data_IF_332429910463
#
_entry.id   IF_332429910463
#
_cell.length_a   1.000
_cell.length_b   1.000
_cell.length_c   1.000
_cell.angle_alpha   90.00
_cell.angle_beta   90.00
_cell.angle_gamma   90.00
#
_symmetry.space_group_name_H-M   'P 1'
#
loop_
_entity.id
_entity.type
_entity.pdbx_description
1 polymer ?
#
# COMPACT_ATOMS: atom_id res chain seq x y z
N UNK A 1 -7.65 -8.03 -2.62
CA UNK A 1 -6.68 -7.13 -1.89
C UNK A 1 -5.86 -6.28 -3.01
N UNK A 2 -5.96 -4.96 -2.62
CA UNK A 2 -4.95 -4.65 -3.52
C UNK A 2 -3.37 -4.82 -4.00
N UNK A 3 -2.91 -5.17 -2.49
CA UNK A 3 -1.62 -5.02 -2.22
C UNK A 3 -1.66 -6.13 -1.00
N UNK A 4 -0.41 -7.16 -1.44
CA UNK A 4 -0.07 -8.09 0.34
C UNK A 4 1.32 -8.16 -0.03
N UNK A 5 1.73 -8.42 1.54
CA UNK A 5 3.10 -7.89 1.67
C UNK A 5 3.91 -9.65 1.10
N UNK A 6 4.90 -9.77 0.07
CA UNK A 6 5.63 -10.65 -0.47
C UNK A 6 7.02 -10.55 1.02
N UNK A 7 7.44 -11.13 1.16
CA UNK A 7 8.20 -11.56 2.42
C UNK A 7 9.96 -12.44 1.60
N UNK A 8 10.67 -11.69 1.82
CA UNK A 8 12.26 -11.74 1.31
C UNK A 8 12.49 -13.34 1.66
N UNK A 9 12.35 -13.51 2.80
CA UNK A 9 12.36 -15.26 3.00
C UNK A 9 11.56 -16.13 2.55
N UNK A 10 10.44 -15.52 1.85
CA UNK A 10 9.54 -16.93 1.56
C UNK A 10 9.65 -17.99 0.77
N UNK A 11 11.24 -18.09 -0.02
CA UNK A 11 11.25 -19.01 -0.34
C UNK A 11 12.27 -20.42 0.49
N UNK A 12 12.27 -19.59 2.14
CA UNK A 12 13.02 -20.67 2.99
C UNK A 12 12.24 -20.95 4.17
N UNK A 13 10.61 -20.89 3.27
CA UNK A 13 9.47 -20.97 4.61
C UNK A 13 9.63 -22.78 4.06
N UNK A 14 9.17 -23.79 5.15
CA UNK A 14 9.79 -24.96 5.07
C UNK A 14 8.65 -25.86 3.92
N UNK A 15 7.29 -24.99 3.75
CA UNK A 15 6.46 -25.69 2.68
C UNK A 15 6.70 -25.53 1.32
N UNK A 16 7.49 -23.71 1.22
CA UNK A 16 7.80 -23.26 0.30
C UNK A 16 9.42 -23.90 -0.28
N UNK A 17 10.46 -24.21 0.72
CA UNK A 17 11.09 -25.34 0.13
C UNK A 17 10.85 -26.46 -0.59
N UNK A 18 9.80 -27.57 0.19
CA UNK A 18 8.95 -28.77 -0.35
C UNK A 18 8.68 -28.50 -1.64
N UNK A 19 8.07 -27.33 -1.44
CA UNK A 19 7.28 -27.04 -3.20
C UNK A 19 8.26 -26.77 -4.13
N UNK A 20 9.34 -26.39 -4.29
CA UNK A 20 10.73 -26.05 -4.80
C UNK A 20 11.16 -27.12 -5.23
N UNK A 21 11.39 -28.18 -4.09
CA UNK A 21 11.63 -29.46 -4.12
C UNK A 21 11.42 -30.60 -5.23
N UNK A 22 9.99 -30.19 -5.04
CA UNK A 22 8.93 -31.54 -6.11
C UNK A 22 8.58 -31.30 -7.29
N UNK A 23 8.66 -29.34 -7.50
CA UNK A 23 8.10 -29.18 -8.16
C UNK A 23 9.29 -28.01 -9.24
N UNK A 24 10.25 -27.55 -8.88
CA UNK A 24 11.51 -26.75 -9.24
C UNK A 24 10.63 -25.12 -9.18
N UNK A 25 11.60 -24.72 -9.47
CA UNK A 25 10.77 -23.00 -9.97
C UNK A 25 9.49 -22.98 -10.37
N UNK A 26 9.05 -23.63 -11.27
CA UNK A 26 7.77 -23.92 -11.35
C UNK A 26 6.57 -23.92 -10.45
N UNK A 27 6.63 -24.87 -9.87
CA UNK A 27 5.86 -24.86 -8.08
C UNK A 27 6.01 -23.57 -7.68
N UNK A 28 7.35 -22.83 -7.63
CA UNK A 28 7.20 -21.52 -6.82
C UNK A 28 6.57 -19.95 -7.79
N UNK A 29 6.67 -20.08 -9.16
CA UNK A 29 5.99 -19.37 -9.72
C UNK A 29 4.44 -19.74 -9.56
N UNK A 30 4.41 -20.74 -9.79
CA UNK A 30 2.81 -21.26 -9.67
C UNK A 30 2.07 -21.46 -8.42
N UNK A 31 2.49 -20.99 -7.18
CA UNK A 31 1.96 -20.95 -6.05
C UNK A 31 1.92 -19.14 -5.89
N UNK A 32 2.98 -18.05 -6.23
CA UNK A 32 2.34 -16.79 -6.71
C UNK A 32 1.38 -16.36 -6.92
N UNK A 33 1.32 -16.86 -8.63
CA UNK A 33 0.39 -16.93 -9.38
C UNK A 33 -1.14 -17.00 -8.88
N UNK A 34 -1.65 -18.23 -8.30
CA UNK A 34 -2.59 -18.51 -7.73
C UNK A 34 -2.80 -17.57 -6.25
N UNK A 35 -1.85 -17.42 -5.75
CA UNK A 35 -2.33 -16.16 -4.36
C UNK A 35 -2.58 -15.04 -5.10
N UNK A 36 -1.84 -14.35 -6.00
CA UNK A 36 -2.41 -13.45 -6.50
C UNK A 36 -3.60 -13.34 -7.27
N UNK A 37 -4.26 -14.12 -8.23
CA UNK A 37 -4.93 -14.19 -8.30
C UNK A 37 -6.78 -14.54 -7.46
N UNK A 38 -6.35 -15.41 -6.45
CA UNK A 38 -6.85 -15.05 -5.17
C UNK A 38 -7.14 -13.90 -4.58
N UNK A 39 -5.98 -13.06 -3.95
CA UNK A 39 -5.86 -12.03 -3.19
C UNK A 39 -6.54 -10.92 -4.55
N UNK A 40 -6.28 -10.88 -5.59
CA UNK A 40 -7.42 -9.47 -6.34
C UNK A 40 -8.28 -10.03 -6.24
N UNK A 41 -9.14 -11.25 -5.98
CA UNK A 41 -10.65 -11.05 -5.71
C UNK A 41 -11.60 -10.51 -4.24
N UNK A 42 -10.54 -10.32 -3.35
CA UNK A 42 -10.71 -10.14 -1.86
C UNK A 42 -11.15 -8.12 -1.98
N UNK A 43 -12.14 -8.10 -2.12
CA UNK A 43 -12.52 -6.57 -1.88
C UNK A 43 -12.62 -6.38 -0.34
N UNK A 44 -12.69 -4.57 -0.26
CA UNK A 44 -13.09 -4.41 1.35
C UNK A 44 -14.00 -4.65 2.00
N UNK A 45 -13.36 -5.68 3.24
CA UNK A 45 -14.59 -6.29 3.78
C UNK A 45 -14.98 -8.28 3.11
N UNK A 46 -14.36 -8.45 2.14
CA UNK A 46 -14.66 -9.74 1.89
C UNK A 46 -13.43 -10.38 2.93
N UNK A 47 -13.76 -11.69 3.37
CA UNK A 47 -12.82 -12.36 4.19
C UNK A 47 -12.99 -14.06 2.81
N UNK A 48 -13.04 -13.97 2.08
CA UNK A 48 -13.59 -14.73 0.84
C UNK A 48 -11.90 -15.35 0.33
N UNK A 49 -11.27 -16.37 1.07
CA UNK A 49 -9.80 -16.82 0.68
C UNK A 49 -10.27 -17.90 -0.16
N UNK A 50 -11.48 -18.22 -0.85
CA UNK A 50 -11.72 -19.96 -1.29
C UNK A 50 -12.35 -18.85 -3.22
N UNK A 51 -11.52 -19.41 -4.08
CA UNK A 51 -12.14 -19.21 -5.59
C UNK A 51 -12.04 -20.09 -6.20
N UNK A 52 -13.61 -20.66 -6.89
CA UNK A 52 -13.41 -21.40 -8.06
C UNK A 52 -13.74 -20.81 -9.27
N UNK A 53 -12.96 -21.33 -10.13
CA UNK A 53 -13.49 -21.04 -11.49
C UNK A 53 -13.46 -22.22 -12.47
N UNK A 54 -13.61 -22.26 -13.27
CA UNK A 54 -13.45 -23.15 -14.53
C UNK A 54 -12.02 -23.67 -14.90
N UNK A 55 -11.95 -25.36 -15.10
CA UNK A 55 -10.33 -25.80 -15.26
C UNK A 55 -9.97 -25.43 -16.59
N UNK A 56 -10.69 -24.30 -17.67
CA UNK A 56 -10.13 -23.57 -18.61
C UNK A 56 -9.33 -22.60 -18.41
N UNK A 57 -10.20 -21.59 -17.27
CA UNK A 57 -9.60 -20.42 -16.47
C UNK A 57 -7.76 -20.69 -16.35
N UNK A 58 -7.87 -21.62 -15.32
CA UNK A 58 -6.92 -22.11 -14.57
C UNK A 58 -5.47 -22.20 -15.51
N UNK A 59 -6.13 -23.57 -16.46
CA UNK A 59 -5.10 -23.58 -17.59
C UNK A 59 -4.44 -22.51 -18.65
N UNK A 60 -5.07 -21.32 -19.10
CA UNK A 60 -5.04 -20.23 -19.50
C UNK A 60 -3.68 -19.90 -18.54
N UNK A 61 -4.70 -19.25 -17.28
CA UNK A 61 -3.28 -18.28 -16.69
C UNK A 61 -1.90 -19.13 -16.88
N UNK A 62 -2.09 -20.06 -16.22
CA UNK A 62 -0.80 -21.25 -16.24
C UNK A 62 0.16 -21.39 -17.30
N UNK A 63 -0.69 -21.61 -18.15
CA UNK A 63 -0.10 -21.74 -19.52
C UNK A 63 -0.26 -23.58 -19.52
N UNK A 64 -0.68 -24.60 -18.07
CA UNK A 64 -0.69 -26.04 -18.19
C UNK A 64 -1.31 -26.44 -18.86
N UNK A 65 -1.35 -28.05 -19.02
CA UNK A 65 -2.08 -28.96 -19.33
C UNK A 65 -2.96 -29.17 -18.69
N UNK A 66 -4.19 -30.11 -18.48
CA UNK A 66 -5.19 -30.74 -17.56
C UNK A 66 -4.31 -31.54 -16.74
N UNK A 67 -3.26 -31.97 -16.66
CA UNK A 67 -2.31 -33.43 -16.12
C UNK A 67 -1.62 -32.24 -15.71
N UNK A 68 -1.26 -31.57 -16.25
CA UNK A 68 0.05 -30.65 -14.92
C UNK A 68 -0.31 -29.95 -13.77
N UNK A 69 -1.58 -29.02 -14.30
CA UNK A 69 -2.52 -28.21 -13.43
C UNK A 69 -2.87 -29.01 -12.15
N UNK A 70 -3.25 -30.63 -12.40
CA UNK A 70 -3.73 -31.61 -11.71
C UNK A 70 -2.99 -31.90 -10.78
N UNK A 71 -1.54 -32.56 -11.39
CA UNK A 71 -0.28 -32.77 -10.32
C UNK A 71 -0.20 -31.53 -9.18
N UNK A 72 0.02 -30.57 -10.03
CA UNK A 72 0.80 -29.04 -9.22
C UNK A 72 -0.18 -28.53 -8.00
N UNK A 73 -1.42 -28.89 -8.59
CA UNK A 73 -3.00 -28.54 -7.76
C UNK A 73 -2.54 -29.47 -6.19
N UNK A 74 -2.34 -30.77 -6.72
CA UNK A 74 -2.48 -31.83 -5.52
C UNK A 74 -1.45 -31.64 -4.94
N UNK A 75 0.05 -31.65 -5.59
CA UNK A 75 0.92 -31.16 -4.55
C UNK A 75 0.67 -30.16 -3.83
N UNK A 76 0.51 -28.97 -3.92
CA UNK A 76 0.27 -27.87 -3.48
C UNK A 76 -0.53 -28.36 -1.75
N UNK A 77 -1.27 -28.94 -2.07
CA UNK A 77 -2.82 -29.50 -1.40
C UNK A 77 -1.78 -30.51 -0.33
N UNK A 78 -1.08 -31.75 -0.65
CA UNK A 78 -0.43 -32.59 -0.31
C UNK A 78 0.76 -31.68 0.71
N UNK A 79 1.66 -30.47 0.58
CA UNK A 79 2.49 -29.84 1.36
C UNK A 79 1.42 -29.17 2.17
N UNK A 80 -0.29 -28.95 2.12
CA UNK A 80 -0.75 -27.85 2.86
C UNK A 80 -0.22 -26.54 2.58
N UNK A 81 -0.48 -25.98 1.34
CA UNK A 81 0.39 -24.71 1.29
C UNK A 81 -1.09 -24.23 0.62
N UNK A 82 -2.31 -24.39 0.26
CA UNK A 82 -3.79 -24.64 -0.10
C UNK A 82 -4.53 -25.78 -0.30
N UNK A 83 -5.72 -26.06 -0.32
CA UNK A 83 -6.54 -26.52 -0.17
C UNK A 83 -6.57 -27.02 -1.85
N UNK A 84 -7.39 -27.50 -2.39
CA UNK A 84 -7.42 -27.34 -4.24
C UNK A 84 -8.56 -28.87 -4.34
N UNK A 85 -10.00 -28.27 -4.67
CA UNK A 85 -10.93 -29.52 -4.95
C UNK A 85 -11.59 -29.29 -6.04
N UNK A 86 -11.37 -30.66 -7.15
CA UNK A 86 -11.54 -30.37 -8.69
C UNK A 86 -13.30 -31.33 -8.45
N UNK A 87 -13.70 -30.58 -9.06
CA UNK A 87 -15.45 -30.38 -9.48
C UNK A 87 -15.16 -31.39 -11.05
N UNK A 88 -16.15 -31.49 -11.67
CA UNK A 88 -16.59 -31.95 -12.88
C UNK A 88 -16.12 -30.98 -13.56
N UNK A 89 -15.99 -29.42 -13.66
CA UNK A 89 -15.60 -28.70 -14.89
C UNK A 89 -14.87 -27.24 -13.93
N UNK A 90 -14.55 -27.42 -12.96
CA UNK A 90 -14.29 -26.26 -12.11
C UNK A 90 -13.34 -27.08 -10.98
N UNK A 91 -12.09 -25.59 -10.87
CA UNK A 91 -11.44 -26.70 -9.65
C UNK A 91 -11.09 -25.02 -8.66
N UNK A 92 -11.83 -25.57 -7.45
CA UNK A 92 -11.78 -24.51 -5.98
C UNK A 92 -10.50 -24.74 -5.54
N UNK A 93 -9.54 -23.81 -5.17
CA UNK A 93 -8.44 -23.11 -4.54
C UNK A 93 -8.89 -22.40 -3.55
N UNK A 94 -8.90 -22.86 -2.07
CA UNK A 94 -8.75 -22.38 -1.19
C UNK A 94 -7.38 -21.88 -0.40
N UNK A 95 -6.92 -20.64 0.12
CA UNK A 95 -5.19 -19.92 0.96
C UNK A 95 -6.37 -19.46 1.84
N UNK A 96 -6.73 -19.80 3.06
CA UNK A 96 -7.05 -19.50 4.44
C UNK A 96 -6.03 -18.51 5.11
N UNK A 97 -4.52 -18.65 5.06
CA UNK A 97 -3.82 -17.84 5.51
C UNK A 97 -3.20 -16.80 4.73
N UNK A 98 -4.29 -16.25 3.51
CA UNK A 98 -4.19 -15.25 2.67
C UNK A 98 -4.58 -14.14 3.72
N UNK A 99 -4.97 -14.41 4.51
CA UNK A 99 -5.75 -12.99 5.50
C UNK A 99 -4.38 -12.66 6.16
N UNK A 100 -3.39 -13.31 6.32
CA UNK A 100 -2.47 -12.77 7.52
C UNK A 100 -1.58 -11.91 6.70
N UNK A 101 -1.43 -11.89 5.10
CA UNK A 101 -1.09 -11.10 4.44
C UNK A 101 -1.65 -9.81 4.09
N UNK A 102 -2.64 -9.44 4.69
CA UNK A 102 -3.20 -8.35 4.24
C UNK A 102 -2.49 -7.05 4.92
N UNK A 103 -2.41 -6.25 4.24
CA UNK A 103 -1.87 -5.04 4.34
C UNK A 103 -2.46 -4.37 5.63
N UNK A 104 -1.99 -3.57 6.08
CA UNK A 104 -2.40 -2.38 7.12
C UNK A 104 -3.49 -1.78 6.85
N UNK A 105 -3.65 -1.22 5.26
CA UNK A 105 -4.39 -0.48 4.83
C UNK A 105 -5.67 -1.27 4.23
N UNK A 106 -5.70 -2.37 3.73
CA UNK A 106 -6.87 -3.07 3.84
C UNK A 106 -7.26 -3.97 5.00
N UNK A 107 -6.61 -3.64 6.36
CA UNK A 107 -7.03 -4.09 7.54
C UNK A 107 -8.20 -2.62 7.80
N UNK A 108 -7.57 -1.45 7.91
CA UNK A 108 -7.98 -0.39 8.42
C UNK A 108 -9.34 -0.44 7.67
N UNK A 109 -9.54 -0.40 6.03
CA UNK A 109 -11.08 -0.38 5.58
C UNK A 109 -11.60 -1.41 5.92
N UNK A 110 -11.48 -2.48 6.47
CA UNK A 110 -12.75 -3.43 7.00
C UNK A 110 -12.88 -2.79 8.22
N UNK A 111 -12.18 -2.42 9.22
CA UNK A 111 -12.41 -1.72 10.35
C UNK A 111 -13.35 -0.28 9.96
N UNK A 112 -12.94 0.53 9.06
CA UNK A 112 -13.99 1.76 9.38
C UNK A 112 -15.13 1.76 8.44
N UNK A 113 -15.51 0.48 8.14
CA UNK A 113 -16.24 0.58 7.24
C UNK A 113 -17.92 1.11 7.50
N UNK A 114 -17.49 1.48 8.92
CA UNK A 114 -19.16 2.08 9.10
C UNK A 114 -18.77 3.69 9.43
N UNK A 115 -19.54 4.52 9.18
CA UNK A 115 -19.80 5.81 9.44
C UNK A 115 -19.19 6.51 10.56
N UNK A 116 -17.74 7.03 10.31
CA UNK A 116 -17.40 8.00 11.49
C UNK A 116 -15.88 8.09 11.10
N UNK A 117 -15.54 9.49 11.17
CA UNK A 117 -13.87 9.78 11.07
C UNK A 117 -13.22 9.33 12.42
N UNK A 118 -12.47 8.43 12.52
CA UNK A 118 -11.45 7.69 13.77
C UNK A 118 -11.16 8.82 14.60
N UNK A 119 -12.22 9.14 16.03
CA UNK A 119 -11.95 10.59 16.60
C UNK A 119 -9.68 10.05 16.77
N UNK A 120 -9.22 11.03 16.66
CA UNK A 120 -7.53 10.94 17.36
C UNK A 120 -7.37 10.87 19.02
N UNK A 121 -6.52 10.03 19.12
CA UNK A 121 -5.91 9.33 20.40
C UNK A 121 -6.10 10.39 21.04
N UNK A 122 -6.98 10.48 22.29
CA UNK A 122 -6.80 11.14 23.76
C UNK A 122 -6.05 10.25 24.49
N UNK A 123 -4.57 11.18 24.81
CA UNK A 123 -3.76 10.52 25.64
C UNK A 123 -4.46 9.77 27.35
N UNK A 124 -3.41 8.73 27.73
CA UNK A 124 -4.46 8.08 28.43
C UNK A 124 -4.67 8.43 29.83
N UNK A 125 -5.71 8.06 30.45
CA UNK A 125 -5.76 8.30 31.73
C UNK A 125 -6.09 7.12 32.61
N UNK A 126 -5.56 6.57 33.22
CA UNK A 126 -5.61 5.38 34.07
C UNK A 126 -7.03 5.62 35.44
N UNK A 127 -8.08 4.79 35.09
CA UNK A 127 -8.55 4.39 36.89
C UNK A 127 -9.18 3.45 36.62
N UNK A 128 -9.08 2.39 37.40
CA UNK A 128 -9.44 1.45 38.08
C UNK A 128 -10.76 2.17 38.70
N UNK A 129 -12.10 1.11 39.16
CA UNK A 129 -12.92 0.42 39.72
C UNK A 129 -14.14 -0.44 39.27
N UNK A 130 -14.32 -1.69 39.57
CA UNK A 130 -15.39 -2.68 39.23
C UNK A 130 -17.08 -2.32 40.26
N UNK A 131 -17.66 -2.88 39.34
CA UNK A 131 -18.76 -4.03 40.12
C UNK A 131 -20.06 -4.11 39.18
N UNK A 132 -20.51 -5.83 39.34
CA UNK A 132 -21.40 -6.06 38.50
C UNK A 132 -23.09 -5.93 39.05
N UNK A 133 -23.49 -6.25 37.75
CA UNK A 133 -25.19 -5.96 38.12
C UNK A 133 -26.20 -6.77 36.91
N UNK A 134 -25.84 -7.76 37.06
CA UNK A 134 -27.17 -8.95 36.09
C UNK A 134 -28.12 -8.30 36.26
N UNK A 135 -29.12 -8.67 34.82
CA UNK A 135 -30.74 -9.14 34.65
C UNK A 135 -30.93 -8.84 33.25
N UNK A 136 -31.74 -10.08 33.01
CA UNK A 136 -32.14 -9.73 30.99
C UNK A 136 -33.51 -9.42 31.24
N UNK A 137 -34.81 -9.35 29.99
CA UNK A 137 -36.02 -8.41 29.58
C UNK A 137 -36.66 -9.14 29.87
N UNK A 138 -37.95 -8.30 29.73
CA UNK A 138 -38.98 -8.79 29.03
C UNK A 138 -40.00 -7.87 28.13
N UNK A 139 -40.89 -8.74 27.26
CA UNK A 139 -41.60 -8.38 25.99
C UNK A 139 -42.61 -9.23 26.02
N UNK A 140 -43.71 -8.99 25.88
CA UNK A 140 -44.70 -8.19 25.42
C UNK A 140 -45.98 -7.93 25.89
N UNK A 141 -47.28 -7.56 25.74
CA UNK A 141 -47.94 -7.24 24.76
C UNK A 141 -48.88 -5.96 24.20
N UNK A 142 -48.98 -6.50 22.74
CA UNK A 142 -50.20 -5.92 22.25
C UNK A 142 -51.79 -5.12 22.41
N UNK A 143 -51.52 -4.07 21.68
CA UNK A 143 -52.95 -3.15 21.92
C UNK A 143 -52.87 -2.59 20.25
N UNK A 144 -54.05 -2.91 19.42
CA UNK A 144 -54.22 -2.03 18.22
C UNK A 144 -54.55 -0.49 18.45
N UNK A 145 -54.49 -0.26 17.11
CA UNK A 145 -55.16 1.32 17.25
C UNK A 145 -54.89 1.56 15.19
N UNK A 146 -56.00 1.99 15.15
CA UNK A 146 -56.07 2.34 13.38
C UNK A 146 -55.94 3.57 13.47
N UNK A 147 -55.12 4.00 11.97
CA UNK A 147 -55.30 5.05 11.85
C UNK A 147 -54.27 5.68 10.69
N UNK A 148 -55.15 5.31 9.97
CA UNK A 148 -54.77 6.07 8.57
C UNK A 148 -54.94 7.37 8.14
N UNK A 149 -53.74 8.35 7.65
CA UNK A 149 -53.71 9.77 7.24
C UNK A 149 -52.40 9.45 6.00
N UNK A 150 -52.50 11.01 5.37
CA UNK A 150 -52.73 10.73 4.20
C UNK A 150 -51.34 10.80 3.38
N UNK A 151 -50.92 10.89 2.58
CA UNK A 151 -49.65 10.56 1.45
C UNK A 151 -49.05 12.28 0.89
N UNK A 152 -48.20 12.47 1.67
CA UNK A 152 -47.74 13.78 1.38
C UNK A 152 -46.45 13.43 1.18
N UNK A 153 -45.98 13.64 -0.42
CA UNK A 153 -45.57 14.58 -1.52
C UNK A 153 -44.01 14.28 -1.30
N UNK A 154 -43.07 12.94 -1.81
CA UNK A 154 -42.00 13.16 -2.12
C UNK A 154 -41.38 14.58 -2.96
N UNK A 155 -40.21 14.48 -2.48
CA UNK A 155 -39.86 16.14 -2.64
C UNK A 155 -38.70 15.25 -4.46
N UNK A 156 -38.90 16.46 -5.38
CA UNK A 156 -38.70 16.10 -7.17
C UNK A 156 -37.20 15.53 -6.55
N UNK A 157 -37.15 14.67 -8.06
CA UNK A 157 -35.51 14.04 -7.94
C UNK A 157 -34.89 15.56 -8.78
N UNK A 158 -33.69 15.74 -8.27
CA UNK A 158 -32.13 16.34 -8.90
C UNK A 158 -32.17 15.69 -10.41
N UNK A 159 -31.68 16.36 -11.27
CA UNK A 159 -31.40 15.39 -12.64
C UNK A 159 -29.80 15.21 -12.24
N UNK A 160 -29.69 13.85 -12.34
CA UNK A 160 -28.42 12.95 -12.58
C UNK A 160 -27.49 13.56 -12.91
N UNK A 161 -26.32 14.28 -11.77
CA UNK A 161 -25.03 14.86 -12.06
C UNK A 161 -24.47 13.69 -13.14
N UNK A 162 -23.65 13.93 -13.81
CA UNK A 162 -23.16 13.12 -14.87
C UNK A 162 -22.33 12.24 -13.97
N UNK A 163 -22.25 11.08 -14.07
CA UNK A 163 -21.12 9.57 -13.41
C UNK A 163 -19.87 9.99 -13.96
N UNK A 164 -19.03 10.97 -13.23
CA UNK A 164 -17.66 11.19 -13.49
C UNK A 164 -16.84 9.83 -14.61
N UNK A 165 -16.39 10.17 -15.31
CA UNK A 165 -16.15 9.02 -16.16
C UNK A 165 -15.39 8.17 -15.45
N UNK A 166 -15.90 6.81 -16.00
CA UNK A 166 -15.35 5.68 -15.16
C UNK A 166 -13.63 6.02 -15.29
N UNK A 167 -12.50 5.96 -14.38
CA UNK A 167 -11.44 5.77 -14.58
C UNK A 167 -10.66 4.29 -15.22
N UNK A 168 -10.27 4.71 -16.26
CA UNK A 168 -8.69 3.81 -16.39
C UNK A 168 -7.85 4.08 -15.03
N UNK A 169 -7.65 3.09 -14.47
CA UNK A 169 -6.60 2.98 -13.87
C UNK A 169 -5.25 3.54 -14.21
N UNK A 170 -4.66 4.75 -14.31
CA UNK A 170 -3.74 4.64 -14.82
C UNK A 170 -2.47 4.69 -13.83
N UNK A 171 -2.52 2.82 -13.84
CA UNK A 171 -1.35 2.72 -12.69
C UNK A 171 -0.13 3.36 -12.60
N UNK A 172 0.17 3.85 -13.30
CA UNK A 172 1.77 4.46 -13.02
C UNK A 172 1.67 5.99 -12.20
N UNK A 173 0.32 6.69 -12.84
CA UNK A 173 0.18 7.71 -12.28
C UNK A 173 0.25 7.35 -10.86
N UNK A 174 -0.67 6.24 -10.43
CA UNK A 174 -0.96 5.91 -8.74
C UNK A 174 0.51 5.46 -8.21
N UNK A 175 1.33 4.74 -8.78
CA UNK A 175 2.84 4.07 -8.61
C UNK A 175 3.89 5.50 -8.05
N UNK A 176 3.36 6.52 -9.08
CA UNK A 176 4.51 7.85 -9.19
C UNK A 176 3.64 8.36 -7.52
N UNK A 177 2.66 8.81 -7.76
CA UNK A 177 1.82 9.63 -6.28
C UNK A 177 2.36 8.52 -4.79
N UNK A 178 2.43 7.26 -4.83
CA UNK A 178 2.62 6.49 -3.78
C UNK A 178 4.07 6.57 -3.36
N UNK A 179 4.77 6.66 -4.53
CA UNK A 179 6.54 7.07 -4.02
C UNK A 179 6.58 8.65 -3.84
N UNK A 180 5.39 9.17 -3.78
CA UNK A 180 5.88 11.03 -3.23
C UNK A 180 5.57 11.10 -2.09
N UNK A 181 6.50 12.01 -1.50
CA UNK A 181 7.11 12.20 0.16
C UNK A 181 5.51 13.07 0.19
N UNK A 182 4.91 11.73 1.95
CA UNK A 182 3.58 11.83 2.31
C UNK A 182 3.38 13.03 2.58
N UNK A 183 4.12 14.53 2.84
CA UNK A 183 3.79 15.14 2.98
C UNK A 183 3.49 16.10 1.99
N UNK A 184 3.95 15.97 0.95
CA UNK A 184 3.54 16.67 -0.27
C UNK A 184 2.46 16.12 -1.12
N UNK A 185 2.04 14.94 -1.22
CA UNK A 185 1.30 14.20 -1.94
C UNK A 185 -0.13 14.22 -2.17
N UNK A 186 -0.41 14.39 -3.50
CA UNK A 186 -1.78 15.00 -3.48
C UNK A 186 -2.97 13.88 -4.35
N UNK A 187 -3.99 13.97 -3.60
CA UNK A 187 -5.04 12.65 -4.78
C UNK A 187 -4.89 13.08 -6.00
N UNK A 188 -5.42 11.40 -6.33
CA UNK A 188 -5.03 11.03 -8.10
C UNK A 188 -5.91 12.60 -9.07
N UNK A 189 -7.33 12.27 -8.76
CA UNK A 189 -7.71 13.98 -9.13
C UNK A 189 -7.00 15.38 -10.08
N UNK A 190 -6.17 15.65 -8.91
CA UNK A 190 -5.10 16.88 -8.92
C UNK A 190 -4.59 16.53 -9.75
N UNK A 191 -3.86 16.09 -9.95
CA UNK A 191 -2.23 15.51 -10.39
C UNK A 191 -3.12 14.80 -11.87
N UNK A 192 -4.16 14.34 -11.98
CA UNK A 192 -4.21 13.14 -13.23
C UNK A 192 -4.15 14.79 -14.74
N UNK A 193 -4.71 16.10 -14.49
CA UNK A 193 -4.56 16.86 -15.63
C UNK A 193 -3.08 17.01 -16.10
N UNK A 194 -2.23 17.43 -15.21
CA UNK A 194 -0.74 17.15 -15.64
C UNK A 194 -0.08 16.36 -16.25
N UNK A 195 -0.67 14.52 -15.47
CA UNK A 195 -0.27 13.77 -15.75
C UNK A 195 -0.47 13.07 -17.72
N UNK A 196 -1.83 13.70 -17.87
CA UNK A 196 -2.21 13.14 -18.91
C UNK A 196 -1.77 14.57 -19.67
N UNK A 197 -1.60 15.48 -19.42
CA UNK A 197 -1.05 16.67 -21.08
C UNK A 197 0.50 15.63 -20.96
N UNK A 198 1.56 15.62 -19.61
CA UNK A 198 2.63 15.12 -19.98
C UNK A 198 2.51 13.92 -20.91
N UNK A 199 1.83 12.90 -20.73
CA UNK A 199 1.34 11.96 -21.85
C UNK A 199 1.21 12.38 -22.96
N UNK A 200 0.27 13.17 -23.32
CA UNK A 200 0.29 14.00 -24.57
C UNK A 200 0.88 14.58 -25.52
N UNK A 201 1.89 15.27 -24.71
CA UNK A 201 2.90 15.78 -25.12
C UNK A 201 4.02 14.99 -25.57
N UNK A 202 4.20 13.70 -25.15
CA UNK A 202 5.06 12.51 -25.14
C UNK A 202 6.55 13.05 -24.87
N UNK A 203 6.28 13.72 -23.63
CA UNK A 203 6.79 13.89 -22.34
C UNK A 203 7.83 13.02 -21.32
N UNK A 204 6.56 11.90 -21.22
CA UNK A 204 6.94 10.99 -19.94
C UNK A 204 7.95 9.46 -19.99
N UNK A 205 8.56 10.43 -19.63
CA UNK A 205 10.10 9.57 -19.48
C UNK A 205 9.95 8.00 -19.18
N UNK A 206 8.65 7.49 -18.42
CA UNK A 206 8.64 6.24 -18.01
C UNK A 206 8.50 6.37 -16.60
N UNK A 207 8.70 5.35 -15.56
CA UNK A 207 8.12 4.92 -14.35
C UNK A 207 9.73 5.28 -13.58
N UNK A 208 10.84 4.26 -14.05
CA UNK A 208 11.72 4.24 -13.59
C UNK A 208 12.72 5.64 -13.60
N UNK A 209 12.74 6.27 -14.80
CA UNK A 209 13.42 7.73 -14.85
C UNK A 209 12.74 8.15 -13.84
N UNK A 210 11.23 8.69 -13.68
CA UNK A 210 10.40 9.46 -12.65
C UNK A 210 10.68 9.26 -10.78
N UNK A 211 11.40 7.88 -10.56
CA UNK A 211 11.67 7.26 -9.64
C UNK A 211 13.37 7.05 -9.06
N UNK A 212 14.07 7.78 -10.30
CA UNK A 212 15.78 7.98 -10.27
C UNK A 212 15.44 9.25 -9.45
N UNK A 213 14.51 10.30 -10.43
CA UNK A 213 14.27 11.87 -9.88
C UNK A 213 14.17 12.20 -8.90
N UNK A 214 12.99 11.41 -8.16
CA UNK A 214 12.46 11.45 -6.73
C UNK A 214 13.52 11.48 -5.84
N UNK A 215 14.25 10.28 -6.56
CA UNK A 215 15.31 9.59 -5.38
C UNK A 215 16.49 10.69 -5.02
N UNK A 216 17.12 10.88 -6.29
CA UNK A 216 17.81 12.39 -6.30
C UNK A 216 17.35 13.63 -5.66
N UNK A 217 16.42 14.19 -5.73
CA UNK A 217 15.34 15.29 -4.74
C UNK A 217 15.07 14.93 -3.57
N UNK A 218 14.65 13.80 -3.49
CA UNK A 218 14.49 13.41 -1.97
C UNK A 218 15.81 13.67 -0.79
N UNK A 219 16.88 13.00 -1.60
CA UNK A 219 18.07 12.89 -0.71
C UNK A 219 18.80 14.14 -0.96
N UNK A 220 17.79 15.64 -1.82
CA UNK A 220 18.74 17.09 -2.30
C UNK A 220 18.59 17.40 -0.49
N UNK A 221 19.54 18.47 0.00
CA UNK A 221 19.08 19.53 1.10
C UNK A 221 18.44 20.78 0.85
N UNK A 222 17.74 20.87 -0.10
CA UNK A 222 16.48 21.44 -0.53
C UNK A 222 15.68 21.37 0.17
N UNK A 223 15.16 19.42 -0.07
CA UNK A 223 13.77 19.05 0.23
C UNK A 223 13.95 18.79 1.83
N UNK A 224 15.34 18.34 2.08
CA UNK A 224 15.34 18.35 3.49
C UNK A 224 15.22 19.59 4.55
N UNK A 225 15.40 20.36 3.95
CA UNK A 225 15.40 21.76 4.61
C UNK A 225 14.18 22.24 5.54
N UNK A 226 14.24 22.96 6.27
CA UNK A 226 12.71 23.02 7.26
C UNK A 226 11.69 22.01 6.84
N UNK A 227 12.44 20.69 7.28
CA UNK A 227 11.08 19.55 7.61
C UNK A 227 10.67 19.00 6.26
N UNK A 228 11.07 19.51 5.03
CA UNK A 228 10.33 19.08 3.74
C UNK A 228 9.70 20.29 3.23
N UNK A 229 9.25 21.46 3.91
CA UNK A 229 8.88 22.48 3.44
C UNK A 229 8.99 22.90 1.94
N UNK A 230 10.04 22.46 1.06
CA UNK A 230 10.60 23.39 0.10
C UNK A 230 10.34 22.19 -1.12
N UNK A 231 9.04 21.03 -0.23
CA UNK A 231 8.97 19.57 -1.18
C UNK A 231 7.70 20.32 -2.25
N UNK A 232 8.26 20.21 -3.87
CA UNK A 232 6.90 20.62 -4.48
C UNK A 232 5.86 19.56 -4.42
N UNK A 233 4.42 20.20 -4.95
CA UNK A 233 3.61 19.32 -5.59
C UNK A 233 3.69 18.01 -6.51
N UNK A 234 3.58 17.29 -6.48
CA UNK A 234 3.48 16.09 -7.46
C UNK A 234 3.13 16.38 -9.00
N UNK A 235 2.09 17.50 -9.10
CA UNK A 235 1.51 18.42 -10.24
C UNK A 235 2.85 19.27 -10.79
N UNK A 236 3.29 20.05 -10.13
CA UNK A 236 4.39 20.98 -10.02
C UNK A 236 5.66 20.41 -10.43
N UNK A 237 5.57 19.05 -9.72
CA UNK A 237 7.03 18.21 -10.35
C UNK A 237 6.59 17.68 -11.79
N UNK A 238 5.66 17.32 -11.86
CA UNK A 238 5.39 16.55 -13.52
C UNK A 238 5.38 17.94 -14.52
N UNK A 239 4.88 18.63 -13.79
CA UNK A 239 4.60 20.25 -14.77
C UNK A 239 6.33 21.11 -15.21
N UNK A 240 6.75 21.06 -14.41
CA UNK A 240 7.91 21.25 -14.15
C UNK A 240 9.15 20.39 -14.48
N UNK A 241 8.93 19.39 -15.24
CA UNK A 241 9.80 18.62 -15.92
C UNK A 241 11.34 18.61 -14.63
N UNK A 242 10.87 17.80 -13.71
CA UNK A 242 12.01 17.94 -12.49
C UNK A 242 12.71 16.56 -12.86
N UNK A 243 12.68 15.26 -13.41
CA UNK A 243 13.35 14.58 -13.89
C UNK A 243 14.44 14.97 -15.09
N UNK A 244 14.27 15.78 -15.58
CA UNK A 244 15.56 16.71 -16.35
C UNK A 244 16.45 17.26 -15.85
N UNK A 245 16.01 17.96 -14.73
CA UNK A 245 17.05 18.67 -13.52
C UNK A 245 17.49 17.93 -12.89
N UNK A 246 19.09 17.96 -12.16
CA UNK A 246 19.29 17.65 -10.98
C UNK A 246 19.50 18.82 -9.94
N UNK A 247 19.29 18.27 -8.73
CA UNK A 247 18.98 19.62 -7.41
C UNK A 247 20.22 20.08 -7.63
N UNK A 248 20.22 21.48 -7.19
CA UNK A 248 21.78 21.98 -6.62
C UNK A 248 22.50 21.11 -5.99
N UNK A 249 23.89 21.30 -6.46
CA UNK A 249 24.79 20.42 -5.32
C UNK A 249 24.50 21.17 -4.23
N UNK A 250 24.68 20.59 -2.91
CA UNK A 250 24.88 21.13 -1.88
C UNK A 250 26.58 21.70 -1.70
N UNK A 251 26.67 23.02 -1.87
CA UNK A 251 28.53 23.42 -0.94
C UNK A 251 29.36 21.89 -1.27
N UNK A 252 30.31 21.68 -1.14
CA UNK A 252 30.53 20.39 -0.90
C UNK A 252 31.61 20.71 1.02
N UNK A 253 31.04 20.38 1.65
CA UNK A 253 31.49 20.70 3.26
C UNK A 253 32.88 20.24 2.94
N UNK A 254 34.46 20.06 2.51
CA UNK A 254 35.46 20.13 2.13
C UNK A 254 36.08 20.97 1.57
N UNK A 255 35.22 21.63 0.45
CA UNK A 255 35.74 22.25 -0.66
C UNK A 255 37.00 23.04 -0.13
N UNK A 256 36.80 23.54 1.47
CA UNK A 256 37.84 24.20 2.38
C UNK A 256 38.77 23.47 2.78
N UNK A 257 38.88 21.97 2.31
CA UNK A 257 39.90 21.09 2.77
C UNK A 257 40.53 20.88 1.28
N UNK A 258 40.04 20.91 -0.09
CA UNK A 258 40.74 20.77 -1.14
C UNK A 258 42.44 21.71 -1.05
N UNK A 259 43.23 20.76 -1.24
CA UNK A 259 44.96 21.15 -0.98
C UNK A 259 45.48 21.34 0.30
N UNK A 260 44.69 20.76 1.32
CA UNK A 260 44.76 20.67 2.71
C UNK A 260 45.82 19.20 2.84
N UNK A 261 47.07 18.99 3.55
CA UNK A 261 47.88 17.75 3.62
C UNK A 261 46.89 17.20 5.20
N UNK A 262 46.94 15.83 5.04
CA UNK A 262 46.49 15.25 5.65
C UNK A 262 46.84 15.58 7.41
N UNK A 263 47.67 16.54 7.72
CA UNK A 263 48.07 16.53 8.90
C UNK A 263 47.10 17.85 9.04
N UNK A 264 46.82 18.83 8.07
CA UNK A 264 46.12 19.79 8.14
C UNK A 264 44.76 19.67 8.69
N UNK A 265 43.94 18.87 7.64
CA UNK A 265 42.68 17.90 7.88
C UNK A 265 42.86 17.45 9.57
N UNK A 266 43.68 16.81 10.19
CA UNK A 266 43.10 16.07 11.01
C UNK A 266 43.34 17.14 12.14
N UNK A 267 44.70 18.36 12.10
CA UNK A 267 44.16 19.45 13.20
C UNK A 267 43.27 20.23 13.02
N UNK A 268 42.19 20.49 12.20
CA UNK A 268 40.99 21.07 11.89
C UNK A 268 39.75 20.83 12.52
N UNK A 269 40.12 19.02 12.46
CA UNK A 269 38.67 17.76 12.78
C UNK A 269 39.43 18.32 14.63
N UNK A 270 40.35 18.02 14.75
CA UNK A 270 40.76 17.84 16.44
C UNK A 270 39.99 19.40 17.44
N UNK A 271 40.41 20.65 16.49
CA UNK A 271 40.41 22.02 16.89
C UNK A 271 38.44 22.02 16.77
N UNK A 272 37.93 21.57 15.61
CA UNK A 272 36.65 21.27 15.98
C UNK A 272 35.89 20.61 16.58
N UNK A 273 36.18 19.50 17.13
CA UNK A 273 36.07 18.64 18.48
C UNK A 273 35.42 19.27 19.69
N UNK A 274 37.43 19.81 19.58
CA UNK A 274 37.58 20.77 21.16
C UNK A 274 36.77 21.86 21.17
N UNK A 275 36.39 23.18 20.29
CA UNK A 275 35.78 23.74 20.71
C UNK A 275 33.92 23.00 20.51
N UNK A 276 33.89 21.86 20.17
CA UNK A 276 31.88 21.24 20.69
C UNK A 276 32.10 20.93 21.67
N UNK A 277 33.24 20.00 22.67
CA UNK A 277 33.15 20.10 23.92
C UNK A 277 33.11 21.57 24.37
N UNK A 278 33.81 22.50 24.53
CA UNK A 278 33.81 23.49 25.31
C UNK A 278 32.36 24.39 25.22
N UNK A 279 31.51 24.47 23.83
CA UNK A 279 30.31 24.79 24.33
C UNK A 279 29.64 24.07 24.98
N UNK A 280 29.66 22.35 24.51
CA UNK A 280 28.52 21.29 25.34
C UNK A 280 29.22 22.06 27.34
N UNK A 281 29.81 22.15 27.50
CA UNK A 281 30.23 22.30 28.41
C UNK A 281 29.87 23.74 29.55
N UNK A 282 30.08 24.74 28.58
CA UNK A 282 28.96 25.97 28.45
C UNK A 282 27.40 26.50 28.74
N UNK A 283 26.92 25.26 28.06
CA UNK A 283 25.26 24.68 27.96
C UNK A 283 25.11 24.45 29.55
N UNK A 284 26.14 23.53 29.73
CA UNK A 284 25.73 22.38 30.99
C UNK A 284 26.45 23.40 32.31
N UNK A 285 26.85 24.61 32.59
CA UNK A 285 27.00 25.15 33.53
C UNK A 285 26.36 26.52 33.96
#
# INVERSE_FOLDING_TARGET
>A
MRWFKHLTGAHQDEKMARLVSELGLEGYGFYWLILETIAGQIEAGSNRTALTYPVAFWRKITGFSPKKLRNFAEICSKIGIFSAEFSENSLTIDIPNILKYRDEWSRKKVKNSGVAPEPLRTKDTETDTETEGDKPPPTPPLGGGDGLGPVDSLPPEEPDAPEPPRHVPDIELEQFLDAYPERARQPIYAVLPSWLAMKKARAYPGLPRLFDALSEWEGSEQWAKEGGRFIPSPQKFLSGRFWLNKPPRSPDPYANLRGKSFHEINTADYEARLAREAEQTEVRA
#
